data_IF_768873901278
#
_entry.id   IF_768873901278
#
_cell.length_a   1.000
_cell.length_b   1.000
_cell.length_c   1.000
_cell.angle_alpha   90.00
_cell.angle_beta   90.00
_cell.angle_gamma   90.00
#
_symmetry.space_group_name_H-M   'P 1'
#
loop_
_entity.id
_entity.type
_entity.pdbx_description
1 polymer ?
#
# COMPACT_ATOMS: atom_id res chain seq x y z
N UNK A 1 3.02 11.69 -3.11
CA UNK A 1 4.21 10.88 -2.63
C UNK A 1 5.00 10.46 -4.62
N UNK A 2 6.33 10.42 -4.96
CA UNK A 2 6.68 10.09 -6.31
C UNK A 2 6.74 8.18 -6.12
N UNK A 3 5.83 8.08 -7.23
CA UNK A 3 5.92 6.47 -7.64
C UNK A 3 5.87 6.19 -9.02
N UNK A 4 5.88 4.97 -10.26
CA UNK A 4 5.69 4.86 -11.01
C UNK A 4 4.33 4.71 -11.70
N UNK A 5 4.29 5.15 -12.96
CA UNK A 5 3.26 5.07 -13.69
C UNK A 5 2.91 2.86 -14.22
N UNK A 6 1.68 2.50 -13.22
CA UNK A 6 1.35 1.43 -13.53
C UNK A 6 0.70 1.06 -15.20
N UNK A 7 0.89 1.76 -15.99
CA UNK A 7 0.80 1.41 -17.53
C UNK A 7 2.41 1.09 -18.07
N UNK A 8 3.31 1.33 -17.09
CA UNK A 8 4.89 1.11 -17.52
C UNK A 8 5.10 -0.78 -17.47
N UNK A 9 5.92 -1.30 -18.37
CA UNK A 9 5.90 -2.62 -18.78
C UNK A 9 6.92 -3.14 -17.67
N UNK A 10 6.96 -4.05 -16.72
CA UNK A 10 8.24 -4.78 -16.39
C UNK A 10 9.44 -5.02 -17.04
N UNK A 11 10.60 -4.57 -16.38
CA UNK A 11 12.31 -4.89 -17.11
C UNK A 11 12.64 -3.31 -17.78
N UNK A 12 11.96 -2.25 -17.45
CA UNK A 12 12.63 -1.37 -17.87
C UNK A 12 13.63 -0.56 -16.90
N UNK A 13 14.36 -0.31 -16.84
CA UNK A 13 14.78 0.49 -16.26
C UNK A 13 14.86 1.28 -14.89
N UNK A 14 14.36 1.64 -13.98
CA UNK A 14 14.01 2.87 -13.18
C UNK A 14 13.98 4.26 -13.58
N UNK A 15 15.36 4.47 -14.50
CA UNK A 15 15.57 5.99 -14.85
C UNK A 15 14.69 6.11 -15.72
N UNK A 16 14.38 4.62 -17.00
CA UNK A 16 13.29 5.23 -18.00
C UNK A 16 11.86 5.23 -17.41
N UNK A 17 11.40 5.05 -16.47
CA UNK A 17 10.37 4.46 -16.29
C UNK A 17 9.74 6.14 -15.47
N UNK A 18 8.34 5.95 -16.47
CA UNK A 18 7.49 7.64 -16.29
C UNK A 18 6.94 7.49 -14.38
N UNK A 19 8.01 8.77 -13.50
CA UNK A 19 7.39 8.26 -12.55
C UNK A 19 6.39 9.83 -12.50
N UNK A 20 5.52 9.16 -11.88
CA UNK A 20 3.74 10.67 -11.52
C UNK A 20 4.48 10.63 -9.73
N UNK A 21 2.77 11.44 -9.33
CA UNK A 21 3.19 11.91 -8.13
C UNK A 21 1.77 11.63 -7.91
N UNK A 22 1.91 10.63 -6.64
CA UNK A 22 0.25 10.04 -5.86
C UNK A 22 0.21 11.22 -5.08
N UNK A 23 -1.11 11.99 -4.78
CA UNK A 23 -1.78 12.17 -3.36
C UNK A 23 -2.31 10.95 -2.68
N UNK A 24 -1.58 11.02 -1.12
CA UNK A 24 -2.25 9.95 -0.48
C UNK A 24 -2.35 10.13 1.03
N UNK A 25 -3.36 9.23 1.77
CA UNK A 25 -3.37 9.98 3.28
C UNK A 25 -2.67 9.10 4.27
N UNK A 26 -1.39 10.13 4.67
CA UNK A 26 -1.03 9.13 6.48
C UNK A 26 -1.74 9.19 7.18
N UNK A 27 -2.77 10.00 7.69
CA UNK A 27 -3.56 10.46 8.64
C UNK A 27 -4.63 10.55 8.43
N UNK A 28 -5.80 9.41 9.19
CA UNK A 28 -7.14 9.68 9.23
C UNK A 28 -8.18 10.50 10.36
N UNK A 29 -7.23 10.37 11.36
CA UNK A 29 -7.19 11.46 12.52
C UNK A 29 -7.96 10.53 13.65
N UNK A 30 -8.89 10.71 13.51
CA UNK A 30 -10.54 10.06 14.59
C UNK A 30 -10.28 8.55 14.50
N UNK A 31 -10.54 7.76 12.82
CA UNK A 31 -10.12 6.51 12.22
C UNK A 31 -9.15 5.94 12.79
N UNK A 32 -7.76 6.56 12.79
CA UNK A 32 -7.06 5.77 13.23
C UNK A 32 -6.56 5.93 14.43
N UNK A 33 -7.20 6.93 15.29
CA UNK A 33 -6.83 6.56 16.91
C UNK A 33 -7.54 5.52 17.20
N UNK A 34 -8.64 5.49 16.69
CA UNK A 34 -9.97 4.63 17.37
C UNK A 34 -9.51 3.11 17.18
N UNK A 35 -8.63 2.64 16.08
CA UNK A 35 -8.01 1.99 15.55
C UNK A 35 -6.62 1.38 16.48
N UNK A 36 -6.15 2.75 16.75
CA UNK A 36 -4.63 2.68 17.73
C UNK A 36 -5.14 1.83 19.06
N UNK A 37 -6.48 2.54 19.21
CA UNK A 37 -6.91 2.33 20.70
C UNK A 37 -7.56 1.08 21.10
N UNK A 38 -8.40 0.64 19.76
CA UNK A 38 -8.71 -0.54 19.82
C UNK A 38 -8.08 -2.15 19.36
N UNK A 39 -6.93 -2.16 18.53
CA UNK A 39 -6.43 -3.15 17.66
C UNK A 39 -5.15 -2.67 17.80
N UNK A 40 -4.32 -2.24 18.26
CA UNK A 40 -2.95 -1.78 18.52
C UNK A 40 -2.28 -1.29 17.15
N UNK A 41 -1.07 -1.18 17.33
CA UNK A 41 -0.06 0.03 16.35
C UNK A 41 0.21 -0.78 15.61
N UNK A 42 0.35 -2.89 15.44
CA UNK A 42 0.17 -3.45 13.83
C UNK A 42 -0.77 -2.97 13.32
N UNK A 43 -2.07 -3.38 13.46
CA UNK A 43 -3.09 -3.15 12.57
C UNK A 43 -3.75 -1.60 12.48
N UNK A 44 -3.22 -0.78 12.76
CA UNK A 44 -3.23 0.88 12.18
C UNK A 44 -2.13 0.89 11.43
N UNK A 45 -0.75 0.13 11.51
CA UNK A 45 0.07 0.39 10.39
C UNK A 45 -0.66 -0.73 8.68
N UNK A 46 -0.96 -1.44 9.16
CA UNK A 46 -2.03 -2.11 8.05
C UNK A 46 -2.95 -1.78 7.44
N UNK A 47 -3.71 -1.11 8.01
CA UNK A 47 -4.88 0.31 7.77
C UNK A 47 -4.48 0.95 6.85
N UNK A 48 -3.30 1.68 7.36
CA UNK A 48 -2.56 2.84 6.72
C UNK A 48 -1.97 2.24 5.18
N UNK A 49 -1.25 1.04 5.70
CA UNK A 49 -0.61 0.67 4.03
C UNK A 49 -1.42 0.16 2.98
N UNK A 50 -2.98 -0.27 3.37
CA UNK A 50 -3.49 -0.79 2.58
C UNK A 50 -4.49 0.75 1.78
N UNK A 51 -4.57 1.55 2.93
CA UNK A 51 -5.21 3.08 2.17
C UNK A 51 -4.93 3.58 1.51
N UNK A 52 -2.95 3.56 1.67
CA UNK A 52 -2.30 4.38 0.89
C UNK A 52 -2.23 3.50 -0.42
N UNK A 53 -1.88 2.22 -0.73
CA UNK A 53 -1.49 1.49 -1.83
C UNK A 53 -3.13 1.62 -2.57
N UNK A 54 -4.13 1.30 -1.82
CA UNK A 54 -5.36 1.51 -2.82
C UNK A 54 -5.30 3.15 -3.57
N UNK A 55 -5.33 4.44 -2.75
CA UNK A 55 -5.46 5.75 -3.14
C UNK A 55 -4.18 5.77 -4.21
N UNK A 56 -3.22 5.14 -4.43
CA UNK A 56 -2.04 5.30 -5.24
C UNK A 56 -2.32 4.68 -6.82
N UNK A 57 -2.86 3.33 -6.49
CA UNK A 57 -3.37 2.53 -7.61
C UNK A 57 -4.74 3.29 -8.22
N UNK A 58 -5.46 3.50 -7.69
CA UNK A 58 -6.42 4.60 -7.82
C UNK A 58 -6.48 5.23 -8.89
N UNK A 59 -4.62 6.21 -8.77
CA UNK A 59 -4.29 7.08 -9.14
C UNK A 59 -3.46 6.39 -11.11
N UNK A 60 -3.73 5.26 -10.78
CA UNK A 60 -2.63 4.81 -11.41
C UNK A 60 -1.09 4.58 -11.37
N UNK A 61 -0.82 4.49 -10.12
CA UNK A 61 0.81 4.65 -9.29
C UNK A 61 1.29 3.49 -8.88
N UNK A 62 2.11 2.94 -9.40
CA UNK A 62 2.76 1.74 -8.35
C UNK A 62 3.85 2.42 -7.54
N UNK A 63 3.73 1.82 -6.10
CA UNK A 63 4.81 2.05 -5.29
C UNK A 63 5.47 1.38 -4.77
N UNK A 64 6.84 1.73 -4.94
CA UNK A 64 8.07 0.58 -3.91
C UNK A 64 7.79 0.15 -2.75
N UNK A 65 8.26 -0.77 -2.48
CA UNK A 65 8.36 -1.18 -1.10
C UNK A 65 9.36 -0.35 0.04
N UNK A 66 10.21 0.18 -0.10
CA UNK A 66 11.10 1.02 -0.05
C UNK A 66 10.53 2.50 0.98
N UNK A 67 9.83 3.38 -0.40
CA UNK A 67 8.98 3.97 -0.24
C UNK A 67 7.95 4.11 1.01
N UNK A 68 7.16 3.00 0.64
CA UNK A 68 6.66 2.85 1.98
C UNK A 68 6.60 2.47 3.17
N UNK A 69 8.13 2.04 3.09
CA UNK A 69 8.56 1.36 4.75
C UNK A 69 9.36 2.78 5.36
N UNK A 70 9.94 3.01 4.25
CA UNK A 70 10.64 4.28 4.82
C UNK A 70 10.21 5.55 5.44
N UNK A 71 9.52 6.00 3.97
CA UNK A 71 8.99 7.49 3.78
C UNK A 71 7.69 7.81 4.56
N UNK A 72 6.70 6.48 4.67
CA UNK A 72 5.79 6.94 4.68
C UNK A 72 4.98 5.75 6.42
N UNK A 73 5.63 4.86 6.40
CA UNK A 73 4.93 3.95 7.65
C UNK A 73 6.26 3.85 8.41
N UNK A 74 7.46 4.54 8.49
CA UNK A 74 8.60 4.34 9.18
C UNK A 74 9.32 3.14 9.61
N UNK A 75 8.74 1.60 8.86
CA UNK A 75 9.26 0.75 9.44
C UNK A 75 10.15 0.03 7.97
N UNK A 76 10.65 -1.39 9.07
CA UNK A 76 11.95 -2.07 8.04
C UNK A 76 10.44 -2.39 6.37
N UNK A 77 11.61 -2.41 5.19
CA UNK A 77 10.72 -3.61 4.00
C UNK A 77 10.56 -4.89 4.40
N UNK A 78 11.44 -5.61 5.98
CA UNK A 78 10.68 -7.01 6.42
C UNK A 78 9.23 -6.66 6.90
N UNK A 79 8.97 -5.57 7.60
CA UNK A 79 7.86 -5.67 8.29
C UNK A 79 6.64 -5.47 7.13
N UNK A 80 6.92 -4.61 6.04
CA UNK A 80 5.60 -4.07 5.04
C UNK A 80 5.57 -5.56 4.47
N UNK A 81 6.45 -5.85 4.08
CA UNK A 81 6.36 -7.24 3.33
C UNK A 81 5.73 -8.62 3.94
N UNK A 82 5.83 -8.22 5.41
CA UNK A 82 4.75 -9.88 6.37
C UNK A 82 3.30 -8.86 6.74
N UNK A 83 3.29 -7.42 6.45
CA UNK A 83 1.98 -6.82 6.57
C UNK A 83 1.49 -7.41 5.37
N UNK A 84 2.03 -7.30 4.35
CA UNK A 84 1.36 -7.67 2.76
C UNK A 84 1.20 -9.03 3.02
N UNK A 85 1.99 -9.58 3.55
CA UNK A 85 1.55 -11.38 3.51
C UNK A 85 0.18 -11.96 4.68
N UNK A 86 0.47 -10.89 5.63
CA UNK A 86 -0.93 -11.37 6.72
C UNK A 86 -1.97 -10.74 6.18
N UNK A 87 -2.24 -9.28 5.13
CA UNK A 87 -3.31 -8.96 4.71
C UNK A 87 -3.75 -10.02 3.39
N UNK A 88 -2.77 -11.08 2.82
CA UNK A 88 -3.05 -11.95 1.51
C UNK A 88 -3.76 -12.56 2.25
N UNK A 89 -3.49 -13.30 3.41
CA UNK A 89 -3.86 -14.53 4.22
C UNK A 89 -5.06 -14.46 4.53
N UNK A 90 -5.37 -12.48 5.12
CA UNK A 90 -6.54 -12.38 6.14
C UNK A 90 -7.39 -11.66 4.69
N UNK A 91 -8.14 -12.36 3.83
CA UNK A 91 -8.95 -12.25 3.11
C UNK A 91 -10.60 -11.16 3.39
N UNK A 92 -10.45 -10.55 4.05
CA UNK A 92 -11.17 -9.91 4.79
C UNK A 92 -10.95 -9.02 6.13
N UNK A 93 -10.03 -7.77 6.04
CA UNK A 93 -9.84 -6.83 6.92
C UNK A 93 -10.83 -6.09 7.43
N UNK A 94 -11.80 -6.33 8.57
CA UNK A 94 -13.43 -6.11 8.66
C UNK A 94 -13.00 -4.41 9.36
N UNK A 95 -12.03 -3.83 9.82
CA UNK A 95 -11.85 -2.56 10.25
C UNK A 95 -10.90 -1.64 9.60
N UNK A 96 -11.79 -1.65 7.80
CA UNK A 96 -11.86 -0.75 6.71
C UNK A 96 -13.29 -0.26 6.47
N UNK A 97 -13.73 0.27 7.19
CA UNK A 97 -14.88 1.28 6.03
C UNK A 97 -14.59 1.44 5.02
N UNK A 98 -14.57 0.89 3.74
CA UNK A 98 -14.30 1.11 2.59
C UNK A 98 -15.69 1.73 1.97
N UNK A 99 -15.26 3.27 2.12
CA UNK A 99 -16.44 4.43 1.76
C UNK A 99 -17.22 4.22 0.38
N UNK A 100 -18.22 3.46 0.92
CA UNK A 100 -18.87 4.18 -0.41
C UNK A 100 -18.71 2.58 -1.50
N UNK A 101 -18.55 1.41 -1.83
CA UNK A 101 -18.78 1.12 -3.19
C UNK A 101 -18.77 -0.13 -2.58
N UNK A 102 -19.71 -1.00 -3.50
CA UNK A 102 -20.13 -2.34 -3.35
C UNK A 102 -18.45 -3.15 -3.97
N UNK A 103 -18.09 -4.29 -2.54
CA UNK A 103 -17.41 -5.68 -2.60
C UNK A 103 -16.48 -5.83 -3.98
N UNK A 104 -15.43 -4.69 -3.26
CA UNK A 104 -14.00 -5.17 -3.94
C UNK A 104 -13.06 -6.77 -3.22
N UNK A 105 -13.62 -7.73 -4.31
CA UNK A 105 -13.00 -9.18 -4.20
C UNK A 105 -12.04 -9.50 -3.38
N UNK A 106 -11.76 -10.35 -2.95
CA UNK A 106 -10.05 -11.05 -2.45
C UNK A 106 -8.92 -10.99 -3.84
N UNK A 107 -9.24 -11.26 -4.52
CA UNK A 107 -8.83 -11.06 -5.97
C UNK A 107 -8.02 -9.75 -6.54
N UNK A 108 -7.94 -8.67 -5.73
CA UNK A 108 -7.60 -7.44 -6.21
C UNK A 108 -6.01 -7.48 -5.66
N UNK A 109 -6.34 -8.06 -4.06
CA UNK A 109 -5.11 -7.94 -3.68
C UNK A 109 -3.97 -8.85 -4.10
N UNK A 110 -4.69 -9.64 -4.88
CA UNK A 110 -3.38 -10.93 -5.71
C UNK A 110 -2.42 -10.28 -6.93
N UNK A 111 -2.92 -8.66 -7.07
CA UNK A 111 -2.25 -8.44 -8.38
C UNK A 111 -2.20 -6.30 -7.15
N UNK A 112 -1.72 -6.69 -5.75
CA UNK A 112 -1.20 -5.66 -5.19
C UNK A 112 0.26 -6.08 -4.91
N UNK A 113 0.93 -7.54 -4.68
CA UNK A 113 2.14 -8.12 -5.39
C UNK A 113 2.55 -7.69 -5.94
N UNK A 114 2.12 -7.57 -7.45
CA UNK A 114 2.62 -7.46 -8.75
C UNK A 114 2.95 -5.63 -9.03
N UNK A 115 2.14 -4.88 -8.67
CA UNK A 115 2.53 -3.37 -8.79
C UNK A 115 3.06 -2.37 -7.73
N UNK A 116 3.51 -3.42 -6.18
CA UNK A 116 4.42 -3.25 -5.43
C UNK A 116 5.72 -3.28 -5.99
N UNK A 117 6.40 -2.73 -6.95
CA UNK A 117 7.59 -3.35 -7.59
C UNK A 117 9.29 -3.47 -6.39
N UNK A 118 9.23 -4.75 -6.98
CA UNK A 118 10.31 -5.31 -6.19
C UNK A 118 11.49 -4.83 -7.10
N UNK A 119 12.00 -3.16 -6.61
CA UNK A 119 13.53 -3.12 -6.84
C UNK A 119 14.75 -4.38 -5.82
N UNK A 120 14.96 -4.76 -7.23
CA UNK A 120 16.18 -4.99 -6.86
C UNK A 120 17.72 -4.30 -7.37
N UNK A 121 17.50 -3.52 -6.68
CA UNK A 121 19.01 -3.08 -7.23
C UNK A 121 20.38 -4.07 -6.34
N UNK A 122 20.87 -4.86 -6.56
CA UNK A 122 21.59 -5.90 -6.83
C UNK A 122 22.22 -6.87 -7.79
#
# INVERSE_FOLDING_TARGET
>A
MLGISSSEPAGKPLSDCQMKTAVVTLDAGKEDDDIRNKYGLVSLRQVRLSRIVHEALDQGISLTQEDLAFKLLNCSIRTVRRDINEHIQSSVNPYLPISGTNTTPPYFLMNCSVHIIFHKFL
#
